data_IF_133392143040
#
_entry.id   IF_133392143040
#
_cell.length_a   1.000
_cell.length_b   1.000
_cell.length_c   1.000
_cell.angle_alpha   90.00
_cell.angle_beta   90.00
_cell.angle_gamma   90.00
#
_symmetry.space_group_name_H-M   'P 1'
#
loop_
_entity.id
_entity.type
_entity.pdbx_description
1 polymer ?
#
# COMPACT_ATOMS: atom_id res chain seq x y z
N UNK A 1 -0.75 -35.11 62.94
CA UNK A 1 -0.33 -34.11 62.21
C UNK A 1 0.28 -34.72 60.44
N UNK A 2 -0.37 -34.81 60.26
CA UNK A 2 0.02 -35.98 58.89
C UNK A 2 0.24 -34.30 57.80
N UNK A 3 1.52 -34.34 56.93
CA UNK A 3 1.91 -33.13 56.18
C UNK A 3 1.15 -33.69 55.05
N UNK A 4 0.10 -33.19 54.39
CA UNK A 4 0.07 -33.00 52.89
C UNK A 4 1.30 -32.83 51.83
N UNK A 5 1.38 -33.54 50.97
CA UNK A 5 2.49 -33.24 49.65
C UNK A 5 2.18 -32.25 49.19
N UNK A 6 2.62 -31.22 48.71
CA UNK A 6 3.12 -29.92 48.10
C UNK A 6 2.64 -30.55 46.29
N UNK A 7 1.54 -30.30 45.38
CA UNK A 7 1.44 -30.67 44.05
C UNK A 7 2.68 -29.66 43.15
N UNK A 8 3.74 -30.38 42.62
CA UNK A 8 4.62 -29.25 42.04
C UNK A 8 3.54 -29.26 40.26
N UNK A 9 2.83 -28.15 40.02
CA UNK A 9 2.65 -28.11 38.59
C UNK A 9 3.62 -27.82 37.50
N UNK A 10 4.11 -28.92 37.33
CA UNK A 10 5.06 -28.95 36.05
C UNK A 10 4.34 -28.15 35.05
N UNK A 11 5.20 -26.69 34.46
CA UNK A 11 4.28 -25.82 33.49
C UNK A 11 4.95 -26.86 32.11
N UNK A 12 4.03 -27.38 31.04
CA UNK A 12 4.48 -27.94 29.89
C UNK A 12 5.70 -27.22 29.38
N UNK A 13 6.53 -27.89 28.55
CA UNK A 13 7.89 -27.13 27.88
C UNK A 13 7.22 -26.51 26.95
N UNK A 14 7.77 -25.40 26.59
CA UNK A 14 7.05 -24.92 25.01
C UNK A 14 7.46 -25.30 23.79
N UNK A 15 6.42 -25.87 23.36
CA UNK A 15 6.46 -26.27 21.89
C UNK A 15 8.32 -25.72 20.95
N UNK A 16 9.14 -26.91 20.70
CA UNK A 16 9.78 -26.66 19.83
C UNK A 16 9.96 -26.21 18.03
N UNK A 17 8.92 -25.08 17.88
CA UNK A 17 9.08 -24.98 16.55
C UNK A 17 10.75 -25.09 15.37
N UNK A 18 10.49 -26.04 14.49
CA UNK A 18 11.48 -26.04 13.52
C UNK A 18 11.86 -24.17 13.31
N UNK A 19 13.05 -24.15 12.84
CA UNK A 19 13.37 -22.46 12.45
C UNK A 19 13.20 -22.64 10.69
N UNK A 20 12.37 -22.26 9.97
CA UNK A 20 12.03 -22.22 8.49
C UNK A 20 12.66 -21.08 7.84
N UNK A 21 14.19 -21.27 7.31
CA UNK A 21 15.64 -21.24 6.71
C UNK A 21 15.38 -20.52 5.34
N UNK A 22 15.37 -19.28 5.57
CA UNK A 22 15.91 -18.89 3.74
C UNK A 22 14.53 -18.12 3.08
N UNK A 23 14.88 -17.03 3.48
CA UNK A 23 14.13 -15.96 2.45
C UNK A 23 13.87 -15.95 0.64
N UNK A 24 13.46 -16.96 0.47
CA UNK A 24 13.14 -16.84 -1.09
C UNK A 24 11.65 -16.11 -1.13
N UNK A 25 11.31 -15.32 -1.99
CA UNK A 25 9.60 -14.90 -1.86
C UNK A 25 8.62 -16.07 -1.84
N UNK A 26 7.58 -16.35 -1.09
CA UNK A 26 7.19 -16.82 -1.36
C UNK A 26 6.08 -17.44 -2.23
N UNK A 27 5.48 -18.38 -3.17
CA UNK A 27 4.61 -18.13 -3.75
C UNK A 27 3.61 -17.33 -3.39
N UNK A 28 2.88 -17.18 -2.42
CA UNK A 28 2.36 -16.39 -1.22
C UNK A 28 2.53 -14.86 -1.77
N UNK A 29 3.59 -14.80 -1.71
CA UNK A 29 3.97 -13.00 -1.83
C UNK A 29 4.34 -13.00 -3.34
N UNK A 30 4.47 -13.74 -4.52
CA UNK A 30 4.34 -13.44 -5.70
C UNK A 30 3.21 -13.81 -6.71
N UNK A 31 1.74 -14.36 -6.05
CA UNK A 31 1.08 -14.37 -6.25
C UNK A 31 0.22 -13.10 -5.99
N UNK A 32 -0.33 -12.74 -4.74
CA UNK A 32 -0.20 -11.42 -3.91
C UNK A 32 0.00 -10.22 -4.87
N UNK A 33 1.30 -9.85 -5.49
CA UNK A 33 2.29 -8.80 -5.67
C UNK A 33 1.31 -9.36 -7.67
N UNK A 34 1.41 -10.46 -8.48
CA UNK A 34 0.65 -10.21 -9.60
C UNK A 34 -0.83 -10.22 -9.58
N UNK A 35 -1.91 -10.41 -8.42
CA UNK A 35 -3.22 -9.91 -8.36
C UNK A 35 -3.37 -8.58 -7.84
N UNK A 36 -1.82 -7.84 -7.30
CA UNK A 36 -2.50 -6.25 -7.28
C UNK A 36 -2.18 -5.84 -8.93
N UNK A 37 -1.31 -6.11 -9.88
CA UNK A 37 -0.85 -6.29 -10.34
C UNK A 37 -2.53 -6.01 -11.61
N UNK A 38 -2.95 -6.94 -11.57
CA UNK A 38 -3.94 -7.13 -12.46
C UNK A 38 -5.19 -6.54 -12.60
N UNK A 39 -4.98 -6.10 -10.63
CA UNK A 39 -6.27 -5.53 -9.92
C UNK A 39 -6.04 -3.72 -10.56
N UNK A 40 -4.68 -3.59 -10.94
CA UNK A 40 -4.11 -2.54 -11.19
C UNK A 40 -4.35 -2.38 -12.93
N UNK A 41 -4.52 -3.28 -13.37
CA UNK A 41 -4.07 -3.17 -15.08
C UNK A 41 -5.87 -3.27 -15.07
N UNK A 42 -6.61 -3.66 -14.04
CA UNK A 42 -8.54 -3.64 -14.25
C UNK A 42 -8.65 -5.09 -15.41
N UNK A 43 -7.79 -5.80 -15.35
CA UNK A 43 -8.21 -7.45 -15.54
C UNK A 43 -8.95 -8.03 -14.23
N UNK A 44 -8.71 -7.56 -13.26
CA UNK A 44 -9.93 -8.14 -12.23
C UNK A 44 -10.35 -6.73 -11.84
N UNK A 45 -12.10 -7.10 -12.34
CA UNK A 45 -12.72 -6.10 -12.65
C UNK A 45 -14.00 -5.71 -10.88
N UNK A 46 -14.19 -4.64 -10.67
CA UNK A 46 -14.58 -4.00 -9.77
C UNK A 46 -16.06 -4.64 -9.77
N UNK A 47 -16.53 -5.58 -8.41
CA UNK A 47 -17.64 -6.03 -8.29
C UNK A 47 -18.03 -7.99 -8.71
N UNK A 48 -16.51 -8.08 -9.09
CA UNK A 48 -16.59 -9.46 -10.28
C UNK A 48 -16.08 -10.18 -9.01
N UNK A 49 -16.67 -11.54 -8.63
CA UNK A 49 -16.02 -12.69 -7.53
C UNK A 49 -15.19 -13.88 -8.03
N UNK A 50 -14.03 -13.67 -7.65
CA UNK A 50 -13.04 -14.64 -8.36
C UNK A 50 -12.72 -15.33 -7.57
N UNK A 51 -12.67 -16.62 -7.64
CA UNK A 51 -12.75 -17.87 -7.17
C UNK A 51 -10.98 -18.25 -6.69
N UNK A 52 -10.40 -19.05 -5.51
CA UNK A 52 -9.20 -19.05 -5.36
C UNK A 52 -8.69 -20.23 -6.19
N UNK A 53 -9.34 -21.40 -6.31
CA UNK A 53 -9.43 -22.30 -7.85
C UNK A 53 -8.94 -21.82 -9.07
N UNK A 54 -10.36 -20.83 -9.36
CA UNK A 54 -9.85 -20.50 -10.70
C UNK A 54 -8.97 -19.32 -10.94
N UNK A 55 -8.20 -18.48 -10.37
CA UNK A 55 -7.22 -17.95 -10.57
C UNK A 55 -5.71 -19.00 -10.19
N UNK A 56 -5.90 -20.34 -9.43
CA UNK A 56 -4.79 -21.10 -9.04
C UNK A 56 -4.49 -21.70 -10.25
N UNK A 57 -5.56 -22.01 -11.28
CA UNK A 57 -5.32 -22.20 -12.59
C UNK A 57 -4.55 -21.23 -13.50
N UNK A 58 -5.10 -20.23 -13.76
CA UNK A 58 -4.43 -18.86 -14.57
C UNK A 58 -2.85 -18.98 -14.12
N UNK A 59 -2.34 -18.87 -12.42
CA UNK A 59 -0.90 -18.50 -12.03
C UNK A 59 -0.37 -20.34 -12.11
N UNK A 60 -0.78 -21.50 -12.44
CA UNK A 60 -0.51 -22.65 -12.34
C UNK A 60 0.25 -23.41 -11.34
N UNK A 61 -0.54 -22.80 -10.24
CA UNK A 61 -0.04 -22.73 -8.60
C UNK A 61 -1.68 -23.51 -8.22
N UNK A 62 -0.85 -24.07 -6.72
CA UNK A 62 -1.88 -25.03 -6.05
C UNK A 62 -3.45 -23.41 -5.61
N UNK A 63 -4.60 -24.06 -5.07
CA UNK A 63 -5.11 -22.88 -4.62
C UNK A 63 -4.98 -22.67 -2.98
N UNK A 64 -4.05 -22.85 -2.12
CA UNK A 64 -3.55 -22.76 -1.16
C UNK A 64 -2.84 -20.86 -1.13
N UNK A 65 -1.75 -20.46 -1.97
CA UNK A 65 -1.40 -19.85 -1.74
C UNK A 65 -2.05 -18.16 -2.65
N UNK A 66 -2.87 -18.59 -3.45
CA UNK A 66 -3.33 -17.83 -4.22
C UNK A 66 -4.73 -17.34 -2.67
N UNK A 67 -5.27 -17.98 -2.20
CA UNK A 67 -6.17 -18.02 -1.24
C UNK A 67 -5.25 -17.29 0.15
N UNK A 68 -4.33 -17.83 0.42
CA UNK A 68 -4.03 -17.01 1.28
C UNK A 68 -3.59 -15.14 0.76
N UNK A 69 -2.90 -14.72 -0.59
CA UNK A 69 -3.00 -13.93 -1.51
C UNK A 69 -3.86 -13.09 -1.32
N UNK A 70 -4.99 -13.48 -2.13
CA UNK A 70 -6.31 -13.14 -1.66
C UNK A 70 -6.76 -12.43 0.02
N UNK A 71 -7.01 -13.06 0.61
CA UNK A 71 -6.92 -12.85 2.09
C UNK A 71 -5.95 -11.70 2.70
N UNK A 72 -4.85 -11.57 2.59
CA UNK A 72 -3.65 -10.51 2.63
C UNK A 72 -4.70 -9.47 1.75
N UNK A 73 -4.98 -9.38 0.28
CA UNK A 73 -5.19 -8.28 -0.14
C UNK A 73 -7.42 -7.94 0.44
N UNK A 74 -7.42 -8.33 0.89
CA UNK A 74 -8.95 -8.65 1.81
C UNK A 74 -8.67 -7.90 3.28
N UNK A 75 -6.66 -8.04 4.06
CA UNK A 75 -6.88 -6.75 4.61
C UNK A 75 -6.92 -5.26 4.32
N UNK A 76 -6.31 -5.14 3.19
CA UNK A 76 -5.98 -4.20 2.63
C UNK A 76 -6.92 -3.54 1.74
N UNK A 77 -8.26 -4.23 1.78
CA UNK A 77 -9.19 -3.80 1.60
C UNK A 77 -9.86 -3.55 0.14
N UNK A 78 -8.91 -4.39 -1.14
CA UNK A 78 -8.81 -4.73 -1.86
C UNK A 78 -10.10 -5.31 -2.58
N UNK A 79 -10.16 -6.36 -1.69
CA UNK A 79 -11.24 -7.34 -2.13
C UNK A 79 -11.74 -7.77 -0.81
N UNK A 80 -12.94 -8.37 -0.86
CA UNK A 80 -13.64 -8.88 0.29
C UNK A 80 -14.11 -10.18 0.23
N UNK A 81 -13.92 -11.53 1.20
CA UNK A 81 -14.37 -12.50 1.22
C UNK A 81 -15.97 -13.03 0.96
N UNK A 82 -15.94 -13.58 -0.26
CA UNK A 82 -17.92 -14.12 -0.22
C UNK A 82 -17.94 -15.41 0.07
N UNK A 83 -18.55 -15.94 1.13
CA UNK A 83 -18.77 -17.15 1.53
C UNK A 83 -19.19 -18.12 0.61
N UNK A 84 -18.39 -19.20 0.86
CA UNK A 84 -18.36 -20.03 -0.49
C UNK A 84 -18.29 -20.06 -2.23
N UNK A 85 -17.87 -18.91 -2.62
CA UNK A 85 -17.72 -18.06 -3.53
C UNK A 85 -16.27 -18.04 -4.00
N UNK A 86 -15.64 -17.24 -3.35
CA UNK A 86 -14.19 -16.70 -3.78
C UNK A 86 -14.29 -15.34 -2.49
N UNK A 87 -13.98 -14.72 -3.88
CA UNK A 87 -13.52 -13.02 -3.06
C UNK A 87 -14.16 -12.09 -4.23
N UNK A 88 -14.62 -11.22 -3.65
CA UNK A 88 -15.03 -10.02 -4.65
C UNK A 88 -14.22 -8.56 -4.75
N UNK A 89 -13.97 -8.16 -5.91
CA UNK A 89 -13.25 -7.08 -6.31
C UNK A 89 -13.94 -6.06 -5.46
N UNK A 90 -13.08 -5.00 -4.56
CA UNK A 90 -13.93 -4.14 -3.99
C UNK A 90 -14.25 -3.31 -4.82
N UNK A 91 -15.17 -2.28 -5.04
CA UNK A 91 -16.00 -1.19 -5.61
C UNK A 91 -15.76 0.34 -4.34
N UNK A 92 -14.90 1.48 -4.84
CA UNK A 92 -14.66 2.32 -4.29
C UNK A 92 -15.71 3.74 -4.83
N UNK A 93 -16.41 4.30 -4.77
CA UNK A 93 -17.68 5.30 -4.94
C UNK A 93 -16.36 6.53 -5.20
N UNK A 94 -16.67 7.55 -6.36
CA UNK A 94 -16.14 8.86 -6.03
C UNK A 94 -16.38 9.11 -4.16
N UNK A 95 -17.51 9.06 -3.72
CA UNK A 95 -17.57 9.18 -2.57
C UNK A 95 -17.00 9.31 -1.65
N UNK A 96 -16.54 7.43 -1.54
CA UNK A 96 -15.37 6.96 -0.56
C UNK A 96 -13.95 7.43 -0.80
N UNK A 97 -13.65 7.93 -2.20
CA UNK A 97 -12.39 8.33 -2.47
C UNK A 97 -12.05 9.62 -2.01
N UNK A 98 -12.86 10.66 -2.03
CA UNK A 98 -13.70 11.84 -1.28
C UNK A 98 -12.82 11.72 0.03
N UNK A 99 -13.66 10.92 0.81
CA UNK A 99 -13.61 10.95 2.14
C UNK A 99 -12.16 10.01 2.57
N UNK A 100 -11.74 9.14 1.50
CA UNK A 100 -10.18 8.60 2.09
C UNK A 100 -9.13 10.05 1.42
N UNK A 101 -9.29 10.49 0.88
CA UNK A 101 -8.34 11.57 0.57
C UNK A 101 -8.75 12.60 1.60
N UNK A 102 -9.18 13.13 2.15
CA UNK A 102 -9.93 13.93 3.28
C UNK A 102 -9.02 13.39 4.43
N UNK A 103 -8.88 11.92 4.88
CA UNK A 103 -8.46 11.83 5.57
C UNK A 103 -6.98 11.28 5.50
N UNK A 104 -6.90 11.10 4.50
CA UNK A 104 -4.92 11.27 4.51
C UNK A 104 -4.81 12.35 4.46
N UNK A 105 -5.44 13.57 3.79
CA UNK A 105 -4.58 15.04 4.36
C UNK A 105 -4.52 15.40 5.41
N UNK A 106 -5.63 15.41 6.47
CA UNK A 106 -5.78 15.52 7.85
C UNK A 106 -4.23 14.79 7.96
N UNK A 107 -3.77 13.20 8.05
CA UNK A 107 -2.84 12.77 8.21
C UNK A 107 -1.70 13.06 8.20
N UNK A 108 -1.43 13.01 6.37
CA UNK A 108 -0.23 13.03 5.92
C UNK A 108 0.38 14.13 5.72
N UNK A 109 -0.13 15.30 5.27
CA UNK A 109 -0.07 16.93 5.26
C UNK A 109 0.50 17.46 6.52
N UNK A 110 -0.15 17.54 7.83
CA UNK A 110 0.75 17.71 8.35
C UNK A 110 2.24 17.08 9.62
N UNK A 111 1.99 15.67 9.59
CA UNK A 111 2.85 14.89 9.44
C UNK A 111 4.55 15.08 8.36
N UNK A 112 4.04 15.19 7.30
CA UNK A 112 4.75 15.39 6.33
C UNK A 112 5.42 16.32 6.44
N UNK A 113 5.07 17.85 6.78
CA UNK A 113 5.08 19.33 7.53
C UNK A 113 6.05 19.00 8.15
N UNK A 114 5.75 18.62 9.58
CA UNK A 114 6.93 18.42 10.08
C UNK A 114 8.26 17.54 10.50
N UNK A 115 8.09 16.80 9.28
CA UNK A 115 9.23 16.06 9.05
C UNK A 115 10.35 17.00 8.15
N UNK A 116 9.73 17.98 7.91
CA UNK A 116 10.61 19.39 7.35
C UNK A 116 11.61 19.80 8.48
N UNK A 117 11.49 19.72 9.48
CA UNK A 117 11.90 20.25 10.84
C UNK A 117 12.80 19.42 11.58
N UNK A 118 11.93 17.82 11.69
CA UNK A 118 12.23 16.55 12.57
C UNK A 118 12.86 15.98 12.16
N UNK A 119 13.02 15.57 10.42
CA UNK A 119 13.69 14.42 10.38
C UNK A 119 15.22 14.59 9.98
N UNK A 120 15.94 13.71 10.05
CA UNK A 120 17.22 13.28 9.66
C UNK A 120 17.52 13.81 8.03
N UNK A 121 18.35 14.57 7.20
CA UNK A 121 18.84 14.85 6.45
C UNK A 121 18.94 13.53 5.23
N UNK A 122 19.90 12.78 5.41
CA UNK A 122 20.13 11.38 5.34
C UNK A 122 19.32 10.55 5.31
N UNK A 123 18.64 10.34 6.36
CA UNK A 123 16.81 9.29 6.33
C UNK A 123 15.74 9.96 4.75
N UNK A 124 16.13 11.23 5.13
CA UNK A 124 15.25 11.91 3.88
C UNK A 124 16.21 11.47 2.14
N UNK A 125 17.00 12.09 2.00
CA UNK A 125 17.65 11.28 0.90
C UNK A 125 17.83 10.20 0.76
N UNK A 126 17.85 9.34 1.62
CA UNK A 126 17.50 7.44 1.51
C UNK A 126 16.47 7.42 0.54
N UNK A 127 15.28 8.04 0.48
CA UNK A 127 14.37 8.16 -0.33
C UNK A 127 14.14 8.27 -1.29
N UNK A 128 15.65 9.01 -1.87
CA UNK A 128 15.83 9.59 -3.02
C UNK A 128 15.93 8.44 -4.66
N UNK A 129 16.32 7.30 -4.19
CA UNK A 129 16.00 6.00 -5.23
C UNK A 129 14.47 5.67 -5.62
N UNK A 130 13.70 5.80 -4.92
CA UNK A 130 12.04 5.27 -4.65
C UNK A 130 11.83 6.55 -5.30
N UNK A 131 11.81 7.69 -5.41
CA UNK A 131 11.12 8.81 -5.88
C UNK A 131 11.92 8.72 -7.30
N UNK A 132 13.04 8.63 -7.99
CA UNK A 132 13.63 8.36 -9.25
C UNK A 132 12.95 7.03 -9.97
N UNK A 133 12.77 6.06 -9.60
CA UNK A 133 11.80 4.76 -9.67
C UNK A 133 10.59 5.30 -9.92
N UNK A 134 9.69 6.04 -9.35
CA UNK A 134 8.49 6.46 -9.63
C UNK A 134 8.55 7.40 -10.85
N UNK A 135 9.52 8.31 -10.94
CA UNK A 135 9.43 8.75 -12.59
C UNK A 135 9.86 7.77 -13.48
N UNK A 136 10.71 7.06 -13.20
CA UNK A 136 11.23 5.94 -14.04
C UNK A 136 9.78 5.21 -14.73
N UNK A 137 9.21 4.97 -13.78
CA UNK A 137 8.26 3.87 -14.27
C UNK A 137 6.67 4.62 -14.66
N UNK A 138 7.07 5.68 -14.64
CA UNK A 138 6.07 6.48 -15.15
C UNK A 138 6.33 6.70 -16.66
N UNK A 139 7.54 7.25 -16.82
CA UNK A 139 8.29 7.01 -18.17
C UNK A 139 7.56 5.68 -19.05
N UNK A 140 8.36 4.55 -18.43
CA UNK A 140 8.27 3.37 -19.21
C UNK A 140 6.36 3.01 -18.90
N UNK A 141 5.57 3.71 -18.47
CA UNK A 141 4.20 3.46 -18.37
C UNK A 141 4.01 2.05 -17.89
N UNK A 142 4.80 1.91 -16.49
CA UNK A 142 4.87 0.88 -16.05
C UNK A 142 3.52 0.78 -14.63
N UNK A 143 3.06 0.78 -14.55
CA UNK A 143 1.74 0.95 -13.41
C UNK A 143 2.44 0.09 -12.02
N UNK A 144 2.46 -0.82 -12.49
CA UNK A 144 2.72 -1.83 -11.55
C UNK A 144 4.24 -0.72 -10.65
N UNK A 145 5.12 -0.81 -11.19
CA UNK A 145 6.17 -0.73 -10.85
C UNK A 145 6.22 0.95 -10.00
N UNK A 146 5.25 1.48 -10.67
CA UNK A 146 4.83 3.15 -10.52
C UNK A 146 4.33 3.28 -9.14
N UNK A 147 2.97 1.92 -8.91
CA UNK A 147 2.49 1.45 -7.07
C UNK A 147 3.22 1.19 -6.19
N UNK A 148 4.31 0.60 -6.43
CA UNK A 148 5.67 -0.57 -5.83
C UNK A 148 6.33 1.20 -5.15
N UNK A 149 7.04 1.17 -6.30
CA UNK A 149 7.87 2.50 -6.13
C UNK A 149 7.15 3.81 -5.14
N UNK A 150 6.10 4.34 -5.64
CA UNK A 150 5.10 5.26 -4.65
C UNK A 150 4.95 4.90 -3.20
N UNK A 151 4.41 3.41 -2.63
CA UNK A 151 3.86 3.07 -1.96
C UNK A 151 5.18 3.05 -1.15
N UNK A 152 6.58 2.47 -1.53
CA UNK A 152 8.05 2.39 -0.42
C UNK A 152 7.92 3.86 -0.50
N UNK A 153 7.88 4.98 -0.53
CA UNK A 153 8.47 6.34 -0.64
C UNK A 153 7.88 6.87 0.33
N UNK A 154 6.15 6.92 0.04
CA UNK A 154 5.06 7.88 0.90
C UNK A 154 5.27 7.04 2.82
N UNK A 155 5.25 5.36 2.29
CA UNK A 155 5.22 4.75 3.69
C UNK A 155 7.02 5.43 4.88
N UNK A 156 7.67 5.09 4.17
CA UNK A 156 9.21 5.37 3.94
C UNK A 156 9.40 6.54 4.81
N UNK A 157 8.43 7.93 3.93
CA UNK A 157 8.60 9.13 4.38
C UNK A 157 8.16 8.97 5.80
N UNK A 158 6.43 8.67 5.95
CA UNK A 158 5.58 8.32 7.09
C UNK A 158 6.42 7.85 8.08
N UNK A 159 7.33 6.89 8.02
CA UNK A 159 7.79 5.92 9.17
C UNK A 159 8.85 7.05 10.02
N UNK A 160 9.74 8.08 9.02
CA UNK A 160 10.47 8.83 9.65
C UNK A 160 9.60 9.37 11.06
N UNK A 161 8.35 9.53 10.66
CA UNK A 161 7.79 9.94 12.25
C UNK A 161 7.80 9.29 13.18
N UNK A 162 8.08 8.31 13.19
CA UNK A 162 8.37 6.79 14.28
C UNK A 162 7.17 6.79 14.71
N UNK A 163 5.96 6.86 13.87
CA UNK A 163 4.94 6.76 14.77
C UNK A 163 4.09 4.86 13.67
N UNK A 164 4.34 3.95 14.23
CA UNK A 164 3.41 2.74 13.22
C UNK A 164 2.72 2.64 12.85
N UNK A 165 1.66 3.34 14.06
CA UNK A 165 0.41 2.98 13.85
C UNK A 165 -0.02 3.85 12.45
N UNK A 166 0.15 4.99 12.31
CA UNK A 166 -0.04 6.20 11.66
C UNK A 166 0.67 5.70 10.09
N UNK A 167 1.57 4.91 9.98
CA UNK A 167 2.17 4.67 9.10
C UNK A 167 0.72 3.34 8.55
N UNK A 168 0.58 2.18 9.50
CA UNK A 168 -0.87 1.18 8.81
C UNK A 168 -2.64 2.20 8.92
N UNK A 169 -2.23 2.97 8.77
CA UNK A 169 -3.57 3.38 8.75
C UNK A 169 -3.68 4.41 7.35
N UNK A 170 -2.20 5.16 7.30
CA UNK A 170 -2.29 5.13 5.69
C UNK A 170 -1.93 4.37 4.84
N UNK A 171 -1.40 3.30 4.70
CA UNK A 171 -0.79 1.88 3.91
C UNK A 171 -2.85 1.65 3.40
N UNK A 172 -3.41 1.45 4.82
CA UNK A 172 -4.62 1.19 3.97
C UNK A 172 -5.71 1.89 3.16
N UNK A 173 -5.71 3.29 3.60
CA UNK A 173 -6.20 3.95 2.92
C UNK A 173 -5.58 4.34 1.42
N UNK A 174 -3.64 3.98 1.41
CA UNK A 174 -2.91 4.25 0.27
C UNK A 174 -3.79 3.34 -0.65
N UNK A 175 -3.69 2.17 -0.30
CA UNK A 175 -4.17 0.96 -1.38
C UNK A 175 -5.64 1.24 -1.59
N UNK A 176 -6.48 1.41 -1.21
CA UNK A 176 -7.93 1.46 -1.13
C UNK A 176 -7.88 2.83 -2.81
N UNK A 177 -7.23 3.72 -2.52
CA UNK A 177 -7.52 4.93 -3.40
C UNK A 177 -6.92 4.73 -4.67
N UNK A 178 -5.52 3.95 -4.69
CA UNK A 178 -4.86 3.57 -5.65
C UNK A 178 -5.27 2.88 -6.99
N UNK A 179 -5.89 1.52 -6.46
CA UNK A 179 -6.46 0.67 -7.83
C UNK A 179 -7.28 1.39 -8.81
N UNK A 180 -8.19 2.50 -8.33
CA UNK A 180 -9.15 2.61 -9.07
C UNK A 180 -8.85 4.51 -10.33
N UNK A 181 -7.49 5.19 -9.81
CA UNK A 181 -7.30 6.37 -10.01
C UNK A 181 -5.86 6.46 -11.36
N UNK A 182 -5.41 5.19 -11.15
CA UNK A 182 -4.03 5.38 -11.82
C UNK A 182 -4.27 4.90 -12.93
N UNK A 183 -5.06 4.00 -13.61
CA UNK A 183 -5.65 4.19 -15.01
C UNK A 183 -5.80 5.80 -15.53
N UNK A 184 -6.95 6.21 -15.00
CA UNK A 184 -6.99 7.53 -15.44
C UNK A 184 -6.31 8.68 -15.08
N UNK A 185 -5.54 8.63 -14.09
CA UNK A 185 -4.19 9.68 -14.08
C UNK A 185 -3.39 9.08 -15.20
N UNK A 186 -2.88 7.67 -16.07
CA UNK A 186 -2.24 7.48 -16.97
C UNK A 186 -2.92 7.90 -18.64
N UNK A 187 -4.27 7.73 -18.29
CA UNK A 187 -4.84 8.44 -19.81
C UNK A 187 -5.08 9.32 -19.71
N UNK A 188 -5.14 10.41 -18.68
CA UNK A 188 -4.58 12.15 -18.89
C UNK A 188 -3.83 12.71 -19.14
N UNK A 189 -2.26 11.56 -19.28
CA UNK A 189 -0.91 12.24 -19.84
C UNK A 189 -0.35 12.93 -18.06
N UNK A 190 -1.20 12.58 -17.11
CA UNK A 190 -0.62 13.34 -15.81
C UNK A 190 0.51 12.72 -14.83
N UNK A 191 0.29 11.29 -15.29
CA UNK A 191 1.37 10.50 -14.57
C UNK A 191 2.60 10.94 -14.00
N UNK A 192 3.46 11.48 -15.29
CA UNK A 192 4.86 11.76 -15.15
C UNK A 192 4.86 13.30 -14.49
N UNK A 193 4.24 14.02 -14.40
CA UNK A 193 4.23 15.48 -13.43
C UNK A 193 3.50 15.12 -12.02
N UNK A 194 2.67 13.88 -11.55
CA UNK A 194 2.46 13.62 -10.19
C UNK A 194 3.66 12.78 -9.94
N UNK A 195 4.48 11.98 -10.73
CA UNK A 195 5.67 11.46 -10.85
C UNK A 195 6.79 12.49 -9.91
N UNK A 196 7.02 13.47 -10.61
CA UNK A 196 7.84 14.40 -10.38
C UNK A 196 7.70 15.00 -9.08
N UNK A 197 6.15 14.89 -8.34
CA UNK A 197 6.10 15.87 -7.50
C UNK A 197 6.43 15.13 -6.21
N UNK A 198 6.95 13.95 -6.26
CA UNK A 198 7.92 13.10 -5.47
C UNK A 198 9.46 13.87 -5.07
N UNK A 199 10.27 14.14 -6.11
CA UNK A 199 11.58 14.80 -5.99
C UNK A 199 11.21 16.25 -5.63
N UNK A 200 10.43 16.90 -5.80
CA UNK A 200 10.00 18.15 -5.61
C UNK A 200 9.69 18.16 -4.31
N UNK A 201 8.85 17.44 -3.22
CA UNK A 201 8.67 17.14 -1.87
C UNK A 201 9.65 16.89 -1.13
N UNK A 202 10.62 15.83 -1.89
CA UNK A 202 11.83 15.40 -1.24
C UNK A 202 13.00 16.87 -0.98
N UNK A 203 13.35 17.40 -2.14
CA UNK A 203 13.82 19.01 -2.12
C UNK A 203 13.15 19.84 -0.95
N UNK A 204 11.88 19.59 -1.10
CA UNK A 204 11.06 20.98 -0.07
C UNK A 204 11.57 20.69 1.39
N UNK A 205 11.61 19.67 1.64
CA UNK A 205 11.94 18.68 2.81
C UNK A 205 13.40 19.28 2.86
N UNK A 206 14.43 18.69 2.29
CA UNK A 206 15.80 19.04 2.59
C UNK A 206 16.03 20.33 2.99
N UNK A 207 15.56 20.97 1.96
CA UNK A 207 15.40 22.78 2.18
C UNK A 207 14.63 23.08 3.35
N UNK A 208 14.43 22.52 4.27
CA UNK A 208 13.50 22.68 5.64
C UNK A 208 12.26 23.75 5.17
N UNK A 209 11.92 23.59 3.96
CA UNK A 209 10.63 24.91 3.72
C UNK A 209 9.30 24.06 4.03
N UNK A 210 9.14 24.35 4.80
CA UNK A 210 7.18 23.52 6.01
C UNK A 210 6.67 24.11 4.83
N UNK A 211 6.11 25.49 4.09
CA UNK A 211 5.47 26.13 3.24
C UNK A 211 5.42 24.91 1.90
N UNK A 212 6.54 25.13 0.94
CA UNK A 212 6.62 24.54 0.07
C UNK A 212 6.68 22.81 0.42
N UNK A 213 6.77 22.05 1.00
CA UNK A 213 6.35 20.76 1.88
C UNK A 213 4.85 20.84 1.51
N UNK A 214 3.80 21.90 2.46
CA UNK A 214 2.61 21.89 2.50
C UNK A 214 2.33 21.93 1.32
N UNK A 215 2.80 22.98 0.35
CA UNK A 215 1.92 22.85 -1.17
C UNK A 215 1.96 21.94 -1.93
N UNK A 216 3.11 21.08 -2.15
CA UNK A 216 3.34 20.22 -2.93
C UNK A 216 2.66 18.85 -2.19
N UNK A 217 2.42 18.98 -1.44
CA UNK A 217 1.20 17.78 -0.46
C UNK A 217 0.39 18.05 -0.90
N UNK A 218 -0.23 19.30 -0.74
CA UNK A 218 -2.06 19.46 -0.62
C UNK A 218 -2.61 19.28 -2.39
N UNK A 219 -1.47 20.07 -3.03
CA UNK A 219 -1.30 19.78 -4.76
C UNK A 219 -1.47 17.83 -5.23
N UNK A 220 -0.38 17.10 -4.24
CA UNK A 220 0.19 15.76 -5.03
C UNK A 220 -1.60 14.86 -4.24
N UNK A 221 -2.30 14.96 -3.09
CA UNK A 221 -3.18 14.48 -2.63
C UNK A 221 -4.23 15.14 -3.68
N UNK A 222 -4.72 15.96 -4.02
CA UNK A 222 -5.77 16.66 -4.88
C UNK A 222 -5.80 16.14 -6.32
N UNK A 223 -4.60 15.89 -7.05
CA UNK A 223 -4.50 15.31 -8.59
C UNK A 223 -5.05 13.72 -8.33
N UNK A 224 -5.00 13.23 -6.99
CA UNK A 224 -5.84 11.42 -6.71
C UNK A 224 -7.40 12.13 -7.08
N UNK A 225 -7.54 12.97 -6.67
CA UNK A 225 -9.55 13.58 -6.59
C UNK A 225 -9.67 13.51 -8.00
N UNK A 226 -9.25 15.02 -8.67
CA UNK A 226 -9.43 15.35 -9.87
C UNK A 226 -9.79 14.99 -10.74
N UNK A 227 -8.54 14.00 -11.11
CA UNK A 227 -8.49 12.68 -12.05
C UNK A 227 -9.79 11.65 -11.95
N UNK A 228 -10.48 11.32 -10.65
CA UNK A 228 -11.43 10.48 -10.92
C UNK A 228 -12.70 10.98 -10.84
N UNK A 229 -13.22 12.22 -10.86
CA UNK A 229 -14.06 12.88 -11.10
C UNK A 229 -14.44 13.08 -12.72
N UNK A 230 -13.03 13.02 -13.76
CA UNK A 230 -12.85 13.32 -14.88
C UNK A 230 -13.88 11.70 -15.75
N UNK A 231 -13.29 10.93 -14.75
CA UNK A 231 -13.50 9.46 -15.53
C UNK A 231 -14.92 9.05 -15.26
N UNK A 232 -15.93 9.60 -14.93
CA UNK A 232 -17.26 9.07 -14.49
C UNK A 232 -18.20 9.79 -15.33
N UNK A 233 -17.42 10.83 -16.28
CA UNK A 233 -18.59 11.08 -17.60
C UNK A 233 -18.53 10.01 -18.81
#
# INVERSE_FOLDING_TARGET
MAALPESSSQQPAPPSLPVLGGRSSSYRERVADALRAALIAGELRPREVYSAPALAARFGVSATPVREAMLDLAKEGLVSAVPNKGFRVTEVSDRQLDEYTQVRALIEIPTVVALATTADPVSLEALRPAAREIVAAAVAGDLIAYVEADTRFHLGLLALAGNAHLVEVVRGLRGRARLYGLTALSASGRLLSSAEEHLELLDALLARDERAVREVMTRHLGHVRQLWASAGE
#
